data_IF_188714526869
#
_entry.id   IF_188714526869
#
_cell.length_a   1.000
_cell.length_b   1.000
_cell.length_c   1.000
_cell.angle_alpha   90.00
_cell.angle_beta   90.00
_cell.angle_gamma   90.00
#
_symmetry.space_group_name_H-M   'P 1'
#
loop_
_entity.id
_entity.type
_entity.pdbx_description
1 polymer ?
#
# COMPACT_ATOMS: atom_id res chain seq x y z
N UNK A 1 -5.61 -21.16 -12.16
CA UNK A 1 -5.69 -19.98 -12.61
C UNK A 1 -4.88 -19.76 -14.23
N UNK A 2 -5.64 -19.71 -15.10
CA UNK A 2 -4.36 -18.68 -15.86
C UNK A 2 -4.20 -17.21 -15.51
N UNK A 3 -3.20 -16.84 -15.18
CA UNK A 3 -2.93 -15.63 -14.78
C UNK A 3 -2.79 -14.77 -15.71
N UNK A 4 -4.52 -14.13 -15.80
CA UNK A 4 -4.31 -12.97 -16.51
C UNK A 4 -3.38 -11.78 -16.76
N UNK A 5 -3.23 -11.78 -17.53
CA UNK A 5 -2.28 -10.93 -17.83
C UNK A 5 -1.72 -9.20 -17.42
N UNK A 6 -3.55 -8.88 -16.82
CA UNK A 6 -4.12 -7.87 -15.56
C UNK A 6 -3.12 -8.45 -14.21
N UNK A 7 -3.35 -8.96 -13.90
CA UNK A 7 -2.52 -9.64 -12.65
C UNK A 7 -1.07 -9.60 -12.89
N UNK A 8 -0.68 -9.98 -13.97
CA UNK A 8 1.33 -10.47 -13.64
C UNK A 8 1.34 -8.75 -13.65
N UNK A 9 0.54 -7.06 -14.38
CA UNK A 9 1.05 -6.60 -14.46
C UNK A 9 0.78 -5.38 -13.08
N UNK A 10 -0.29 -5.57 -12.27
CA UNK A 10 -1.01 -5.64 -10.77
C UNK A 10 0.42 -5.98 -9.99
N UNK A 11 1.16 -7.02 -9.66
CA UNK A 11 2.49 -7.56 -9.41
C UNK A 11 3.34 -7.12 -10.08
N UNK A 12 3.72 -6.81 -10.68
CA UNK A 12 5.06 -5.54 -11.39
C UNK A 12 4.86 -4.63 -10.76
N UNK A 13 4.08 -3.67 -10.59
CA UNK A 13 3.45 -2.72 -10.29
C UNK A 13 3.63 -2.84 -9.01
N UNK A 14 3.09 -3.46 -8.05
CA UNK A 14 3.26 -3.68 -6.65
C UNK A 14 4.67 -3.81 -6.15
N UNK A 15 5.23 -4.71 -6.82
CA UNK A 15 6.89 -5.07 -6.66
C UNK A 15 7.66 -3.72 -6.87
N UNK A 16 7.61 -2.83 -7.79
CA UNK A 16 8.21 -1.78 -8.58
C UNK A 16 8.18 -0.27 -7.44
N UNK A 17 6.75 -0.09 -7.16
CA UNK A 17 6.48 0.42 -6.10
C UNK A 17 6.70 0.45 -4.90
N UNK A 18 6.46 -0.50 -4.43
CA UNK A 18 7.32 -1.06 -2.82
C UNK A 18 8.84 -1.26 -2.59
N UNK A 19 9.24 -1.54 -3.84
CA UNK A 19 10.77 -1.30 -3.83
C UNK A 19 11.40 -0.33 -3.80
N UNK A 20 10.73 0.86 -4.67
CA UNK A 20 10.71 2.23 -4.52
C UNK A 20 10.77 2.90 -3.32
N UNK A 21 9.76 2.69 -2.78
CA UNK A 21 9.57 3.31 -1.18
C UNK A 21 10.49 2.59 -0.66
N UNK A 22 10.88 1.57 -0.53
CA UNK A 22 11.96 0.85 0.76
C UNK A 22 13.03 0.97 0.24
N UNK A 23 13.56 1.50 -1.02
CA UNK A 23 14.98 1.87 -1.05
C UNK A 23 14.93 3.35 -1.27
N UNK A 24 13.81 3.96 -1.59
CA UNK A 24 14.19 5.73 -1.57
C UNK A 24 13.54 6.49 -0.46
N UNK A 25 12.12 5.86 0.38
CA UNK A 25 11.53 6.43 1.06
C UNK A 25 11.88 6.71 2.49
N UNK A 26 11.56 7.97 3.07
CA UNK A 26 11.87 7.93 4.57
C UNK A 26 10.87 6.95 5.27
N UNK A 27 10.85 6.30 6.71
CA UNK A 27 10.69 6.14 7.55
C UNK A 27 9.22 5.60 7.40
N UNK A 28 8.08 6.40 7.37
CA UNK A 28 6.82 6.01 7.30
C UNK A 28 6.76 5.39 5.48
N UNK A 29 7.09 6.05 4.78
CA UNK A 29 7.08 5.37 3.33
C UNK A 29 7.84 3.87 3.23
N UNK A 30 8.99 3.20 4.18
CA UNK A 30 9.62 2.17 3.98
C UNK A 30 8.47 1.97 4.84
N UNK A 31 8.33 1.80 5.85
CA UNK A 31 7.09 0.88 6.67
C UNK A 31 5.57 1.10 5.75
N UNK A 32 5.18 1.76 5.61
CA UNK A 32 4.01 1.47 4.70
C UNK A 32 4.24 0.93 3.13
N UNK A 33 5.42 0.97 2.66
CA UNK A 33 5.88 -0.03 1.31
C UNK A 33 5.95 -1.46 1.65
N UNK A 34 6.73 -1.34 3.27
CA UNK A 34 7.08 -3.15 3.18
C UNK A 34 5.96 -3.42 3.95
N UNK A 35 5.16 -2.68 4.21
CA UNK A 35 3.93 -3.50 4.91
C UNK A 35 2.81 -3.82 3.80
N UNK A 36 3.23 -3.48 2.75
CA UNK A 36 1.91 -2.94 2.04
C UNK A 36 2.31 -4.38 0.98
N UNK A 37 3.73 -4.89 0.91
CA UNK A 37 4.66 -6.10 -0.39
C UNK A 37 4.32 -7.15 1.16
N UNK A 38 4.20 -7.24 2.18
CA UNK A 38 4.17 -7.90 2.92
C UNK A 38 2.63 -9.08 2.84
N UNK A 39 1.74 -8.40 3.32
CA UNK A 39 0.17 -8.61 3.14
C UNK A 39 -0.14 -8.69 1.48
N UNK A 40 0.29 -7.96 0.52
CA UNK A 40 0.44 -8.55 -0.36
C UNK A 40 0.62 -9.97 -0.66
N UNK A 41 1.67 -10.66 -0.46
CA UNK A 41 2.37 -11.79 -0.85
C UNK A 41 1.76 -12.69 0.58
N UNK A 42 0.94 -12.07 1.71
CA UNK A 42 0.10 -13.12 2.55
C UNK A 42 -1.33 -13.37 1.57
N UNK A 43 -1.88 -12.83 1.21
CA UNK A 43 -2.99 -12.57 0.37
C UNK A 43 -2.86 -13.51 -0.62
N UNK A 44 -1.54 -13.81 -1.40
CA UNK A 44 -1.32 -14.45 -2.29
C UNK A 44 -1.20 -16.29 -2.07
N UNK A 45 -0.49 -16.64 -0.83
CA UNK A 45 -0.21 -16.89 -0.02
C UNK A 45 -1.65 -18.23 0.29
N UNK A 46 -2.32 -17.10 0.69
CA UNK A 46 -4.00 -17.75 1.01
C UNK A 46 -4.57 -18.10 0.11
N UNK A 47 -4.63 -17.55 -1.33
CA UNK A 47 -5.47 -17.99 -2.55
C UNK A 47 -4.62 -18.81 -3.12
N UNK A 48 -3.31 -19.17 -2.84
CA UNK A 48 -2.71 -20.65 -3.26
C UNK A 48 -3.52 -21.53 -2.54
N UNK A 49 -3.14 -21.48 -0.86
CA UNK A 49 -3.06 -22.69 0.04
C UNK A 49 -4.41 -22.77 0.41
N UNK A 50 -5.76 -22.60 0.29
CA UNK A 50 -6.55 -21.94 0.63
C UNK A 50 -7.92 -22.59 -0.32
N UNK A 51 -8.78 -23.23 -0.03
CA UNK A 51 -10.12 -23.40 -0.89
C UNK A 51 -10.98 -21.96 -0.84
N UNK A 52 -11.79 -21.80 -2.08
CA UNK A 52 -12.69 -20.38 -2.04
C UNK A 52 -13.00 -20.31 -0.76
N UNK A 53 -13.98 -21.11 -0.54
CA UNK A 53 -14.79 -20.95 1.04
C UNK A 53 -14.16 -20.75 2.03
N UNK A 54 -12.82 -20.86 2.52
CA UNK A 54 -11.76 -20.65 3.30
C UNK A 54 -11.02 -19.05 3.17
N UNK A 55 -11.11 -18.62 2.39
CA UNK A 55 -10.42 -17.41 1.97
C UNK A 55 -10.93 -16.11 2.83
N UNK A 56 -12.36 -16.25 2.92
CA UNK A 56 -13.30 -14.92 3.54
C UNK A 56 -12.41 -13.95 4.97
N UNK A 57 -12.43 -15.06 5.49
CA UNK A 57 -12.31 -15.12 7.03
C UNK A 57 -10.44 -14.49 6.96
N UNK A 58 -9.27 -15.02 6.46
CA UNK A 58 -8.20 -14.46 6.28
C UNK A 58 -8.18 -13.21 5.31
N UNK A 59 -8.66 -12.69 4.41
CA UNK A 59 -8.52 -11.92 3.87
C UNK A 59 -9.29 -10.31 4.82
N UNK A 60 -10.53 -11.15 5.75
CA UNK A 60 -10.83 -10.04 6.60
C UNK A 60 -10.01 -9.61 7.29
N UNK A 61 -9.25 -10.21 7.97
CA UNK A 61 -8.07 -10.33 8.98
C UNK A 61 -6.96 -9.59 8.54
N UNK A 62 -6.50 -9.93 7.46
CA UNK A 62 -5.58 -8.93 6.45
C UNK A 62 -5.58 -7.65 6.22
N UNK A 63 -7.14 -7.42 5.92
CA UNK A 63 -7.12 -5.85 5.84
C UNK A 63 -7.03 -5.46 7.05
N UNK A 64 -7.74 -5.82 8.26
CA UNK A 64 -7.63 -4.97 9.57
C UNK A 64 -6.16 -4.67 9.99
N UNK A 65 -5.94 -5.95 9.79
CA UNK A 65 -4.37 -5.25 10.38
C UNK A 65 -3.75 -4.68 9.18
N UNK A 66 -3.85 -4.83 8.23
CA UNK A 66 -3.60 -3.49 7.15
C UNK A 66 -3.87 -1.97 7.27
N UNK A 67 -5.42 -1.92 7.83
CA UNK A 67 -6.08 -0.74 7.44
C UNK A 67 -5.33 0.09 9.08
N UNK A 68 -5.39 -0.83 10.22
CA UNK A 68 -4.84 -0.64 11.53
C UNK A 68 -3.39 -0.08 11.54
N UNK A 69 -2.79 -0.89 10.84
CA UNK A 69 -1.80 -0.34 11.01
C UNK A 69 -0.86 0.62 10.15
N UNK A 70 -1.37 0.69 9.00
CA UNK A 70 -1.58 2.61 8.38
C UNK A 70 -2.60 3.44 9.29
N UNK A 71 -3.67 3.34 9.82
CA UNK A 71 -4.05 4.06 11.09
C UNK A 71 -2.62 5.01 12.01
N UNK A 72 -2.33 3.40 12.49
CA UNK A 72 -1.32 4.25 13.48
C UNK A 72 -0.21 5.13 12.46
N UNK A 73 0.03 4.49 11.48
CA UNK A 73 1.23 5.33 10.54
C UNK A 73 0.66 6.49 10.56
N UNK A 74 -0.50 6.84 10.34
CA UNK A 74 -0.90 7.93 9.66
C UNK A 74 -0.99 9.10 10.94
N UNK A 75 -1.34 8.33 11.88
CA UNK A 75 -1.42 9.23 13.23
C UNK A 75 0.01 9.37 14.03
N UNK A 76 1.02 8.59 13.99
CA UNK A 76 2.60 8.65 13.93
C UNK A 76 3.01 9.88 13.38
N UNK A 77 2.95 9.68 12.04
CA UNK A 77 3.77 10.63 10.77
C UNK A 77 2.93 11.99 10.42
N UNK A 78 1.98 11.73 10.80
CA UNK A 78 0.97 13.04 10.60
C UNK A 78 0.44 13.18 9.06
N UNK A 79 0.83 11.75 8.13
CA UNK A 79 0.60 12.03 6.47
C UNK A 79 -0.11 12.09 5.68
N UNK A 80 -0.28 12.88 4.76
CA UNK A 80 -1.49 13.15 3.86
C UNK A 80 -2.26 11.78 3.12
N UNK A 81 -0.70 11.14 2.82
CA UNK A 81 -1.14 9.79 1.61
C UNK A 81 -1.42 8.35 2.40
N UNK A 82 -0.37 8.67 4.35
CA UNK A 82 -0.84 7.72 4.58
C UNK A 82 -2.54 7.53 5.35
N UNK A 83 -3.18 8.43 5.60
CA UNK A 83 -4.70 9.06 5.89
C UNK A 83 -5.17 8.11 4.96
N UNK A 84 -5.08 8.79 3.72
CA UNK A 84 -5.58 8.54 2.28
C UNK A 84 -5.72 6.95 2.23
N UNK A 85 -4.29 6.17 2.18
CA UNK A 85 -4.17 4.87 1.88
C UNK A 85 -5.49 4.08 3.26
N UNK A 86 -5.73 4.46 4.38
CA UNK A 86 -5.99 4.32 5.55
C UNK A 86 -7.61 3.58 4.83
N UNK A 87 -7.91 5.02 4.26
CA UNK A 87 -9.34 5.13 3.90
C UNK A 87 -9.52 3.81 2.81
N UNK A 88 -8.62 4.30 1.53
CA UNK A 88 -8.67 2.89 0.94
C UNK A 88 -8.80 1.66 1.45
N UNK A 89 -8.00 1.43 2.35
CA UNK A 89 -7.96 -0.03 3.15
C UNK A 89 -9.20 -0.26 3.95
N UNK A 90 -9.95 1.02 4.49
CA UNK A 90 -11.16 0.59 4.29
C UNK A 90 -12.30 -0.33 3.81
N UNK A 91 -12.30 0.49 2.58
CA UNK A 91 -12.89 0.30 1.62
C UNK A 91 -12.55 -1.18 0.94
N UNK A 92 -11.36 -1.71 0.89
CA UNK A 92 -11.12 -3.17 0.54
C UNK A 92 -11.50 -3.71 1.49
N UNK A 93 -11.61 -3.58 3.26
CA UNK A 93 -12.12 -4.48 3.92
C UNK A 93 -13.67 -4.33 3.98
N UNK A 94 -14.48 -3.08 3.81
CA UNK A 94 -15.64 -3.58 3.17
C UNK A 94 -16.24 -4.07 1.83
N UNK A 95 -15.40 -4.06 1.33
CA UNK A 95 -15.49 -5.20 -0.23
C UNK A 95 -14.98 -6.74 0.53
N UNK A 96 -14.49 -6.80 1.35
CA UNK A 96 -14.30 -8.55 1.33
C UNK A 96 -15.52 -8.88 2.65
N UNK A 97 -15.47 -7.85 3.39
CA UNK A 97 -16.75 -8.36 4.28
C UNK A 97 -18.28 -8.26 3.51
N UNK A 98 -18.45 -7.01 2.65
CA UNK A 98 -19.89 -7.46 2.20
C UNK A 98 -19.70 -8.65 1.30
N UNK A 99 -18.89 -9.12 0.49
CA UNK A 99 -19.12 -10.38 -0.33
C UNK A 99 -19.40 -12.05 0.78
N UNK A 100 -18.66 -11.30 1.96
CA UNK A 100 -18.29 -12.23 2.85
C UNK A 100 -20.15 -12.87 3.99
N UNK A 101 -20.74 -11.39 3.86
CA UNK A 101 -22.05 -11.78 4.49
C UNK A 101 -23.06 -12.19 3.33
N UNK A 102 -23.29 -11.59 2.21
CA UNK A 102 -23.93 -11.79 1.03
C UNK A 102 -23.62 -13.30 0.37
N UNK A 103 -22.55 -13.74 0.38
CA UNK A 103 -21.94 -15.42 0.01
C UNK A 103 -22.26 -15.08 -1.39
N UNK A 104 -22.27 -13.74 -2.03
CA UNK A 104 -22.36 -13.27 -3.47
C UNK A 104 -20.75 -13.95 -3.88
N UNK A 105 -20.83 -14.96 -5.71
CA UNK A 105 -19.63 -15.04 -6.00
C UNK A 105 -18.37 -13.69 -6.64
N UNK A 106 -17.63 -13.56 -5.95
CA UNK A 106 -17.02 -12.57 -6.90
C UNK A 106 -16.53 -12.40 -8.41
N UNK A 107 -17.57 -10.98 -8.59
CA UNK A 107 -17.49 -10.46 -10.23
C UNK A 107 -16.43 -9.68 -10.62
N UNK A 108 -17.19 -8.89 -11.97
CA UNK A 108 -16.57 -8.00 -12.16
C UNK A 108 -16.19 -6.63 -11.50
N UNK A 109 -16.90 -6.09 -10.63
CA UNK A 109 -17.41 -5.25 -9.81
C UNK A 109 -16.30 -5.34 -8.54
N UNK A 110 -15.89 -6.85 -8.30
CA UNK A 110 -14.81 -7.08 -7.25
C UNK A 110 -13.62 -6.63 -7.87
N UNK A 111 -13.37 -7.02 -8.89
CA UNK A 111 -12.20 -7.00 -9.57
C UNK A 111 -11.97 -5.52 -9.62
N UNK A 112 -12.83 -4.27 -10.05
CA UNK A 112 -12.64 -3.35 -10.59
C UNK A 112 -12.42 -2.91 -9.05
N UNK A 113 -12.99 -2.58 -8.05
CA UNK A 113 -12.81 -1.90 -6.89
C UNK A 113 -11.62 -2.37 -5.84
N UNK A 114 -11.15 -3.92 -6.24
CA UNK A 114 -9.73 -4.47 -5.74
C UNK A 114 -8.83 -3.35 -6.61
N UNK A 115 -8.75 -3.79 -7.94
CA UNK A 115 -7.82 -3.28 -8.55
C UNK A 115 -7.62 -1.66 -8.06
N UNK A 116 -8.44 -0.75 -7.97
CA UNK A 116 -8.87 0.93 -7.99
C UNK A 116 -8.32 1.14 -6.64
N UNK A 117 -8.87 0.23 -5.23
CA UNK A 117 -8.15 0.43 -4.26
C UNK A 117 -6.64 -0.24 -3.73
N UNK A 118 -5.92 -0.97 -4.89
CA UNK A 118 -4.37 -1.58 -5.19
C UNK A 118 -3.89 -0.31 -5.75
N UNK A 119 -4.70 0.26 -6.96
CA UNK A 119 -3.80 1.11 -7.78
C UNK A 119 -3.71 2.51 -6.61
N UNK A 120 -5.02 2.74 -5.98
CA UNK A 120 -4.82 4.24 -5.01
C UNK A 120 -3.42 4.04 -3.55
N UNK A 121 -3.30 2.94 -3.51
CA UNK A 121 -2.49 2.62 -2.77
C UNK A 121 -1.17 2.59 -2.99
N UNK A 122 -0.92 2.35 -3.94
CA UNK A 122 0.76 2.48 -5.04
C UNK A 122 0.81 3.71 -5.39
N UNK A 123 -0.47 4.28 -5.96
CA UNK A 123 0.34 6.12 -5.73
C UNK A 123 0.43 6.68 -4.85
N UNK A 124 -0.56 6.26 -3.70
CA UNK A 124 0.03 6.47 -1.97
C UNK A 124 1.05 6.64 -1.47
N UNK A 125 2.16 5.32 -2.00
CA UNK A 125 3.31 4.95 -1.25
C UNK A 125 4.06 6.00 -2.11
N UNK A 126 4.13 5.64 -3.59
CA UNK A 126 4.45 6.73 -4.17
C UNK A 126 4.91 8.28 -4.54
N UNK A 127 3.62 8.73 -4.39
CA UNK A 127 3.36 10.20 -3.80
C UNK A 127 4.05 10.43 -2.36
N UNK A 128 3.95 9.64 -1.49
CA UNK A 128 4.78 9.80 -0.22
C UNK A 128 6.30 9.90 -0.75
N UNK A 129 6.64 8.51 -1.23
CA UNK A 129 8.02 8.68 -1.52
C UNK A 129 9.05 9.72 -2.27
N UNK A 130 8.22 10.52 -2.94
CA UNK A 130 8.35 11.33 -3.88
C UNK A 130 8.15 12.68 -3.50
N UNK A 131 7.41 12.89 -2.43
CA UNK A 131 7.44 14.20 -1.54
C UNK A 131 8.57 14.14 -0.53
N UNK A 132 8.95 12.90 0.05
CA UNK A 132 10.23 12.41 0.97
C UNK A 132 11.21 13.04 -0.12
N UNK A 133 11.50 12.36 -0.99
CA UNK A 133 12.92 12.92 -1.72
C UNK A 133 13.17 14.17 -2.25
N UNK A 134 12.12 14.93 -2.10
CA UNK A 134 11.64 16.39 -2.18
C UNK A 134 12.12 17.34 -1.39
N UNK A 135 11.65 17.23 -0.32
CA UNK A 135 11.90 17.83 1.23
C UNK A 135 13.40 17.23 1.64
N UNK A 136 13.61 16.23 1.25
CA UNK A 136 15.52 15.81 1.89
C UNK A 136 16.38 16.51 0.71
N UNK A 137 16.14 16.85 -0.46
CA UNK A 137 17.07 17.27 -0.88
C UNK A 137 16.95 18.81 -0.76
N UNK A 138 15.95 19.44 -0.50
CA UNK A 138 15.81 20.57 -0.07
C UNK A 138 16.63 21.20 1.27
N UNK A 139 16.37 20.30 2.20
CA UNK A 139 17.38 20.46 3.42
C UNK A 139 18.89 20.35 3.05
N UNK A 140 18.96 19.48 2.45
CA UNK A 140 20.61 19.23 1.32
C UNK A 140 21.21 20.40 0.88
N UNK A 141 20.57 21.03 0.51
CA UNK A 141 20.63 22.12 -0.81
C UNK A 141 20.88 23.41 0.55
N UNK A 142 20.21 23.69 1.40
CA UNK A 142 20.23 24.40 2.21
C UNK A 142 21.55 24.01 3.36
N UNK A 143 21.59 23.48 3.67
CA UNK A 143 22.64 22.95 4.37
C UNK A 143 24.23 23.18 3.56
N UNK A 144 24.16 23.19 2.50
CA UNK A 144 25.01 23.25 1.79
C UNK A 144 25.85 24.64 1.70
N UNK A 145 24.21 25.79 1.21
CA UNK A 145 24.37 27.09 1.34
C UNK A 145 24.80 27.60 2.72
N UNK A 146 24.15 26.95 3.59
CA UNK A 146 24.71 27.53 4.81
C UNK A 146 26.38 27.25 5.22
N UNK A 147 26.72 25.59 4.62
CA UNK A 147 28.09 25.94 5.16
C UNK A 147 29.45 26.39 3.85
N UNK A 148 28.46 27.17 2.94
CA UNK A 148 29.38 28.21 2.35
C UNK A 148 29.86 29.35 2.80
N UNK A 149 28.33 29.47 2.91
CA UNK A 149 28.38 30.92 3.69
C UNK A 149 29.34 31.47 5.53
N UNK A 150 29.83 30.30 5.78
CA UNK A 150 30.23 30.07 7.07
C UNK A 150 31.97 29.99 6.99
N UNK A 151 32.36 30.11 5.46
CA UNK A 151 33.58 29.71 5.20
C UNK A 151 34.21 30.93 4.65
N UNK A 152 33.37 31.97 3.87
CA UNK A 152 33.99 33.63 4.15
C UNK A 152 34.15 34.34 5.34
#
# INVERSE_FOLDING_TARGET
MPTTLTTQIIWAAIIAVCMFGLLKGGPAERFGAGLTLAIAIAFQIINIALPAEARAVPHLVLDGVLALSFLVLAVRYASLWLGGVMLLQGVQFSLHAYFFVTKLAPGVTYAVVNNLVTCGTLVGIALGTVAYLRHARADRDALAAKQAATSV
#
